data_IF_914717237565
#
_entry.id   IF_914717237565
#
_cell.length_a   1.000
_cell.length_b   1.000
_cell.length_c   1.000
_cell.angle_alpha   90.00
_cell.angle_beta   90.00
_cell.angle_gamma   90.00
#
_symmetry.space_group_name_H-M   'P 1'
#
loop_
_entity.id
_entity.type
_entity.pdbx_description
1 polymer ?
#
# COMPACT_ATOMS: atom_id res chain seq x y z
N UNK A 1 3.57 -10.25 33.34
CA UNK A 1 2.70 -11.78 33.33
C UNK A 1 1.33 -10.83 34.07
N UNK A 2 0.10 -11.18 32.88
CA UNK A 2 -0.93 -10.98 33.99
C UNK A 2 -1.29 -12.31 34.00
N UNK A 3 -2.33 -12.56 34.75
CA UNK A 3 -2.47 -13.96 35.41
C UNK A 3 -4.23 -13.48 34.84
N UNK A 4 -4.66 -14.49 33.48
CA UNK A 4 -6.25 -14.48 33.24
C UNK A 4 -7.04 -14.99 34.65
N UNK A 5 -7.88 -15.13 34.95
CA UNK A 5 -8.99 -15.68 35.84
C UNK A 5 -10.60 -16.00 34.75
N UNK A 6 -10.87 -17.49 35.37
CA UNK A 6 -12.05 -17.62 34.95
C UNK A 6 -13.45 -16.62 34.50
N UNK A 7 -14.24 -15.84 33.56
CA UNK A 7 -14.93 -14.56 33.40
C UNK A 7 -13.80 -13.61 32.96
N UNK A 8 -12.76 -13.62 32.80
CA UNK A 8 -12.01 -12.10 32.27
C UNK A 8 -12.24 -12.02 31.27
N UNK A 9 -12.90 -10.57 30.52
CA UNK A 9 -13.01 -10.02 29.28
C UNK A 9 -11.90 -9.15 29.09
N UNK A 10 -10.91 -9.38 27.98
CA UNK A 10 -10.09 -8.67 27.41
C UNK A 10 -10.48 -7.91 25.96
N UNK A 11 -10.24 -7.02 26.51
CA UNK A 11 -10.88 -6.06 25.34
C UNK A 11 -9.46 -5.50 24.41
N UNK A 12 -9.48 -5.83 23.46
CA UNK A 12 -8.18 -5.53 22.78
C UNK A 12 -8.66 -4.20 21.67
N UNK A 13 -8.09 -3.41 21.70
CA UNK A 13 -8.68 -1.97 21.01
C UNK A 13 -7.60 -1.91 20.04
N UNK A 14 -8.29 -1.52 18.72
CA UNK A 14 -7.65 -1.59 17.40
C UNK A 14 -6.47 0.15 17.67
N UNK A 15 -5.27 -0.23 17.29
CA UNK A 15 -4.98 0.74 17.32
C UNK A 15 -5.13 1.81 15.99
N UNK A 16 -4.98 3.05 16.35
CA UNK A 16 -5.49 4.08 14.98
C UNK A 16 -3.91 4.38 14.55
N UNK A 17 -3.03 3.95 14.99
CA UNK A 17 -1.48 4.39 14.63
C UNK A 17 -0.80 2.93 14.55
N UNK A 18 -0.01 3.10 13.50
CA UNK A 18 0.68 1.72 12.93
C UNK A 18 2.41 1.85 14.07
N UNK A 19 2.33 1.79 15.07
CA UNK A 19 3.95 1.67 15.66
C UNK A 19 4.71 1.18 14.84
N UNK A 20 6.02 1.65 14.51
CA UNK A 20 6.54 1.11 13.95
C UNK A 20 7.50 -0.29 14.65
N UNK A 21 7.80 -0.10 15.91
CA UNK A 21 8.18 -1.37 16.63
C UNK A 21 7.46 -2.48 16.60
N UNK A 22 6.06 -2.74 16.74
CA UNK A 22 4.76 -3.33 17.16
C UNK A 22 5.03 -3.86 15.46
N UNK A 23 5.56 -3.44 14.16
CA UNK A 23 5.98 -3.93 13.46
C UNK A 23 6.52 -4.92 13.16
N UNK A 24 7.87 -4.16 13.27
CA UNK A 24 9.10 -4.65 13.00
C UNK A 24 8.90 -6.01 14.41
N UNK A 25 8.57 -6.15 15.15
CA UNK A 25 7.79 -7.45 16.49
C UNK A 25 7.23 -8.29 15.95
N UNK A 26 6.30 -7.69 14.81
CA UNK A 26 5.43 -9.02 14.06
C UNK A 26 6.11 -9.80 13.52
N UNK A 27 7.11 -9.00 12.27
CA UNK A 27 7.57 -9.50 11.33
C UNK A 27 8.74 -10.43 12.07
N UNK A 28 9.14 -10.32 13.43
CA UNK A 28 10.31 -10.95 13.82
C UNK A 28 9.34 -12.63 14.81
N UNK A 29 8.26 -12.32 14.82
CA UNK A 29 7.47 -13.45 16.01
C UNK A 29 7.27 -14.74 14.80
N UNK A 30 7.19 -15.54 15.29
CA UNK A 30 6.68 -16.85 14.30
C UNK A 30 4.85 -16.87 14.36
N UNK A 31 4.13 -16.07 14.40
CA UNK A 31 3.01 -16.14 14.52
C UNK A 31 2.63 -16.09 13.13
N UNK A 32 1.98 -17.08 12.42
CA UNK A 32 1.21 -17.07 11.27
C UNK A 32 0.96 -15.50 10.79
N UNK A 33 1.57 -15.16 9.96
CA UNK A 33 1.10 -13.15 9.45
C UNK A 33 -0.32 -13.85 8.43
N UNK A 34 -1.31 -13.30 9.16
CA UNK A 34 -2.40 -13.09 8.32
C UNK A 34 -2.21 -11.95 6.83
N UNK A 35 -2.37 -12.85 6.06
CA UNK A 35 -2.07 -12.57 4.48
C UNK A 35 -3.14 -11.32 3.94
N UNK A 36 -2.71 -10.59 3.31
CA UNK A 36 -3.36 -9.73 2.54
C UNK A 36 -3.09 -9.42 1.20
N UNK A 37 -4.07 -8.89 0.41
CA UNK A 37 -3.76 -8.58 -1.15
C UNK A 37 -3.92 -7.34 -1.44
N UNK A 38 -2.91 -7.03 -2.07
CA UNK A 38 -2.42 -5.86 -2.56
C UNK A 38 -2.06 -6.03 -4.30
N UNK A 39 -2.21 -4.80 -4.93
CA UNK A 39 -2.31 -4.64 -6.18
C UNK A 39 -1.11 -4.29 -6.72
N UNK A 40 -0.07 -5.18 -7.63
CA UNK A 40 0.99 -4.78 -8.20
C UNK A 40 0.48 -4.47 -9.87
N UNK A 41 1.19 -2.96 -10.64
CA UNK A 41 0.92 -3.10 -11.82
C UNK A 41 1.98 -2.34 -12.35
N UNK A 42 1.84 -1.79 -13.62
CA UNK A 42 2.84 -1.15 -14.64
C UNK A 42 4.29 -2.32 -15.11
N UNK A 43 5.35 -1.20 -14.72
CA UNK A 43 6.21 -1.89 -15.95
C UNK A 43 7.33 -3.17 -14.22
N UNK A 44 6.65 -4.30 -13.70
CA UNK A 44 7.06 -5.07 -12.87
C UNK A 44 6.89 -6.29 -13.85
N UNK A 45 8.08 -7.16 -13.11
CA UNK A 45 7.91 -8.43 -13.68
C UNK A 45 6.79 -9.64 -13.68
N UNK A 46 6.15 -9.57 -12.79
CA UNK A 46 4.75 -9.60 -12.34
C UNK A 46 3.81 -9.16 -11.68
N UNK A 47 2.75 -8.35 -12.07
CA UNK A 47 1.95 -7.54 -12.26
C UNK A 47 0.32 -8.65 -11.72
N UNK A 48 -0.27 -8.02 -11.08
CA UNK A 48 -1.13 -8.46 -10.62
C UNK A 48 -1.92 -8.17 -9.30
N UNK A 49 -2.98 -9.21 -8.90
CA UNK A 49 -2.78 -9.69 -7.07
C UNK A 49 -1.89 -9.99 -7.06
N UNK A 50 -1.50 -9.56 -5.71
CA UNK A 50 -0.14 -9.92 -4.87
C UNK A 50 -0.75 -10.48 -3.39
N UNK A 51 -0.19 -11.55 -3.01
CA UNK A 51 -0.79 -12.20 -1.29
C UNK A 51 0.80 -11.37 -0.90
N UNK A 52 0.21 -11.13 0.52
CA UNK A 52 1.52 -10.57 1.28
C UNK A 52 1.21 -10.73 2.45
N UNK A 53 2.22 -10.95 3.80
CA UNK A 53 1.69 -11.13 4.89
C UNK A 53 1.82 -9.17 5.13
N UNK A 54 0.78 -9.28 6.39
CA UNK A 54 0.27 -8.39 6.92
C UNK A 54 1.41 -7.69 7.59
N UNK A 55 1.48 -6.17 7.47
CA UNK A 55 2.52 -5.72 7.62
C UNK A 55 4.03 -5.47 7.43
N UNK A 56 3.88 -6.11 5.87
CA UNK A 56 4.78 -6.11 4.88
C UNK A 56 4.58 -4.41 3.84
N UNK A 57 6.16 -4.14 3.41
CA UNK A 57 6.29 -2.78 3.27
C UNK A 57 6.34 -2.75 1.75
N UNK A 58 6.07 -1.41 0.88
CA UNK A 58 6.06 -1.18 -0.56
C UNK A 58 7.21 -1.78 -1.82
N UNK A 59 8.32 -2.01 -0.98
CA UNK A 59 9.83 -2.63 -1.73
C UNK A 59 9.75 -3.87 -1.27
N UNK A 60 9.46 -4.53 -0.12
CA UNK A 60 9.38 -6.27 0.26
C UNK A 60 7.93 -6.19 -1.01
N UNK A 61 6.48 -5.87 -1.27
CA UNK A 61 5.70 -6.12 -1.96
C UNK A 61 6.34 -6.30 -3.69
N UNK A 62 7.15 -5.39 -4.27
CA UNK A 62 8.19 -5.02 -5.38
C UNK A 62 9.06 -6.20 -5.45
N UNK A 63 9.46 -6.41 -4.70
CA UNK A 63 10.70 -8.05 -4.38
C UNK A 63 9.68 -9.09 -4.72
N UNK A 64 8.89 -8.96 -4.09
CA UNK A 64 7.83 -10.47 -4.36
C UNK A 64 7.21 -10.63 -5.62
N UNK A 65 6.79 -9.64 -6.50
CA UNK A 65 6.51 -9.31 -7.59
C UNK A 65 7.34 -9.07 -9.05
N UNK A 66 8.98 -9.66 -8.79
CA UNK A 66 9.74 -10.10 -9.05
C UNK A 66 10.78 -9.25 -9.55
N UNK A 67 10.35 -7.78 -9.11
CA UNK A 67 11.03 -6.02 -8.76
C UNK A 67 10.57 -5.70 -9.94
N UNK A 68 10.97 -4.35 -10.08
CA UNK A 68 11.00 -3.70 -10.98
C UNK A 68 11.86 -4.41 -12.53
N UNK A 69 11.40 -3.60 -13.77
CA UNK A 69 12.09 -4.10 -14.80
C UNK A 69 13.04 -3.11 -15.19
N UNK A 70 13.79 -2.99 -16.44
CA UNK A 70 14.66 -1.86 -16.56
C UNK A 70 13.73 -0.52 -17.35
N UNK A 71 14.33 0.53 -16.93
CA UNK A 71 13.17 1.49 -17.78
C UNK A 71 12.61 1.92 -16.37
N UNK A 72 12.29 1.89 -15.16
CA UNK A 72 11.68 2.09 -14.33
C UNK A 72 11.49 3.58 -14.32
N UNK A 73 10.38 3.92 -14.18
CA UNK A 73 9.97 5.60 -13.87
C UNK A 73 9.44 5.90 -12.67
N UNK A 74 8.30 6.92 -12.12
CA UNK A 74 8.23 6.81 -10.63
C UNK A 74 6.89 5.67 -10.46
N UNK A 75 7.36 5.55 -9.27
CA UNK A 75 6.47 4.63 -8.79
C UNK A 75 5.16 5.74 -8.04
N UNK A 76 3.90 4.96 -8.06
CA UNK A 76 2.94 5.66 -8.18
C UNK A 76 2.04 4.33 -7.01
N UNK A 77 1.91 5.34 -5.68
CA UNK A 77 0.68 5.09 -4.81
C UNK A 77 -0.33 5.13 -4.65
N UNK A 78 -1.36 4.32 -4.39
CA UNK A 78 -2.69 4.55 -4.10
C UNK A 78 -3.35 3.67 -2.60
N UNK A 79 -4.00 4.36 -2.22
CA UNK A 79 -4.81 3.86 -1.01
C UNK A 79 -6.06 4.48 -0.95
N UNK A 80 -6.88 3.46 -0.37
CA UNK A 80 -8.40 3.76 -0.59
C UNK A 80 -8.75 3.89 1.08
N UNK A 81 -9.13 5.11 2.29
CA UNK A 81 -9.18 4.60 3.08
C UNK A 81 -11.07 4.31 3.78
N UNK A 82 -11.07 3.32 4.55
CA UNK A 82 -12.31 3.12 5.22
C UNK A 82 -13.24 4.53 4.98
N UNK A 83 -13.28 5.47 5.22
CA UNK A 83 -13.47 6.89 5.46
C UNK A 83 -13.60 7.33 3.84
N UNK A 84 -13.69 6.61 2.79
CA UNK A 84 -13.92 7.45 1.45
C UNK A 84 -12.78 8.08 1.01
N UNK A 85 -12.04 8.15 1.65
CA UNK A 85 -11.12 9.03 1.21
C UNK A 85 -9.63 8.48 0.13
N UNK A 86 -8.96 9.31 -0.53
CA UNK A 86 -7.75 8.19 -1.42
C UNK A 86 -6.75 8.94 -0.81
N UNK A 87 -5.15 8.14 -0.89
CA UNK A 87 -4.36 8.52 -0.42
C UNK A 87 -3.60 8.43 -1.66
N UNK A 88 -3.17 9.42 -2.48
CA UNK A 88 -2.33 9.04 -3.76
C UNK A 88 -0.70 10.09 -3.43
N UNK A 89 -0.06 9.08 -3.60
CA UNK A 89 1.47 9.43 -3.50
C UNK A 89 2.27 8.99 -5.22
N UNK A 90 3.83 10.00 -5.50
CA UNK A 90 4.10 9.39 -6.52
C UNK A 90 5.49 10.06 -6.13
N UNK A 91 6.45 9.31 -5.95
CA UNK A 91 7.73 9.05 -5.71
C UNK A 91 8.92 8.31 -6.79
N UNK A 92 10.04 8.70 -6.75
CA UNK A 92 11.32 7.73 -7.81
C UNK A 92 11.55 6.61 -6.16
N UNK A 93 11.67 5.50 -7.24
CA UNK A 93 11.73 4.51 -6.20
C UNK A 93 13.25 4.29 -5.57
N UNK A 94 13.25 4.62 -4.18
CA UNK A 94 14.74 4.12 -3.44
C UNK A 94 15.02 2.87 -2.62
N UNK A 95 15.60 2.19 -3.21
CA UNK A 95 15.54 1.00 -2.10
C UNK A 95 16.19 0.46 -0.66
N UNK A 96 16.44 1.53 -0.80
CA UNK A 96 17.51 2.47 0.28
C UNK A 96 16.25 2.90 1.51
N UNK A 97 14.89 2.94 1.10
CA UNK A 97 14.23 3.73 1.87
C UNK A 97 13.69 3.14 3.26
N UNK A 98 13.87 3.76 4.67
CA UNK A 98 13.51 2.97 5.42
C UNK A 98 12.08 2.26 5.76
N UNK A 99 11.56 1.68 6.52
CA UNK A 99 10.40 0.77 6.28
C UNK A 99 9.59 1.92 7.12
N UNK A 100 8.20 2.19 6.42
CA UNK A 100 6.97 3.37 7.25
C UNK A 100 7.85 4.37 6.91
N UNK A 101 8.46 4.52 5.81
CA UNK A 101 9.06 5.97 4.91
C UNK A 101 7.65 6.54 3.92
N UNK A 102 7.44 7.43 3.41
CA UNK A 102 7.20 7.91 2.45
C UNK A 102 7.03 7.11 1.27
N UNK A 103 8.48 6.86 1.01
CA UNK A 103 8.81 6.41 -0.10
C UNK A 103 8.94 4.57 -0.20
N UNK A 104 8.48 4.17 1.23
CA UNK A 104 8.78 2.96 1.29
C UNK A 104 7.36 2.52 2.82
N UNK A 105 6.21 2.65 2.08
CA UNK A 105 5.08 2.96 3.34
C UNK A 105 5.04 0.78 3.59
N UNK A 106 4.00 1.00 4.71
CA UNK A 106 3.39 -0.21 5.34
C UNK A 106 2.11 -0.58 4.62
N UNK A 107 2.22 -1.77 3.70
CA UNK A 107 1.04 -1.83 2.63
C UNK A 107 -0.15 -2.46 4.05
N UNK A 108 -1.43 -2.00 3.10
CA UNK A 108 -2.92 -2.47 3.81
C UNK A 108 -3.71 -2.86 2.83
N UNK A 109 -4.57 -3.80 3.28
CA UNK A 109 -5.35 -4.58 2.08
C UNK A 109 -5.79 -3.42 1.20
N UNK A 110 -5.95 -3.74 -0.26
CA UNK A 110 -6.37 -3.18 -1.15
C UNK A 110 -5.62 -2.08 -2.08
N UNK A 111 -4.11 -1.60 -1.43
CA UNK A 111 -3.11 -0.83 -1.75
C UNK A 111 -2.77 -1.62 -3.17
N UNK A 112 -2.47 -0.43 -3.78
CA UNK A 112 -2.27 -0.38 -5.59
C UNK A 112 -0.98 0.09 -5.78
N UNK A 113 -0.24 -0.18 -6.39
CA UNK A 113 1.26 0.19 -6.22
C UNK A 113 1.70 0.12 -8.35
N UNK A 114 1.80 1.11 -8.54
CA UNK A 114 2.08 1.13 -10.00
C UNK A 114 3.02 1.97 -10.50
N UNK A 115 4.37 0.66 -11.32
CA UNK A 115 5.49 1.25 -11.34
C UNK A 115 5.77 1.75 -12.93
N UNK A 116 5.78 2.98 -13.06
CA UNK A 116 5.58 3.73 -14.07
C UNK A 116 6.86 3.38 -15.31
N UNK A 117 6.43 3.05 -16.56
CA UNK A 117 7.63 3.20 -17.83
C UNK A 117 8.02 4.71 -17.83
N UNK A 118 9.74 4.65 -18.00
CA UNK A 118 10.51 5.75 -18.06
C UNK A 118 10.61 5.54 -20.01
N UNK A 119 9.80 6.32 -21.05
CA UNK A 119 10.30 6.47 -22.28
C UNK A 119 10.71 7.78 -22.29
N UNK A 120 12.04 7.18 -23.00
CA UNK A 120 12.64 9.10 -23.47
C UNK A 120 12.26 10.47 -22.41
N UNK A 121 12.53 10.05 -21.70
CA UNK A 121 12.45 10.76 -20.18
C UNK A 121 10.93 11.44 -19.88
N UNK A 122 9.98 10.88 -20.46
CA UNK A 122 8.80 10.99 -20.35
C UNK A 122 8.03 10.09 -19.28
N UNK A 123 7.43 10.22 -18.27
CA UNK A 123 6.71 9.04 -17.14
C UNK A 123 5.21 9.01 -17.72
N UNK A 124 4.62 8.11 -18.13
CA UNK A 124 3.20 7.74 -18.16
C UNK A 124 2.85 7.26 -16.96
N UNK A 125 1.61 8.04 -16.32
CA UNK A 125 0.84 7.94 -15.35
C UNK A 125 -0.39 7.11 -15.95
N UNK A 126 -0.24 5.93 -15.29
CA UNK A 126 -1.72 5.12 -15.91
C UNK A 126 -2.77 4.96 -14.59
N UNK A 127 -2.26 5.14 -13.49
CA UNK A 127 -3.23 5.74 -12.19
C UNK A 127 -3.99 6.56 -12.11
N UNK A 128 -3.38 8.09 -12.89
CA UNK A 128 -4.33 9.21 -13.20
C UNK A 128 -5.32 9.00 -14.24
N UNK A 129 -4.87 8.42 -14.87
CA UNK A 129 -5.49 8.11 -16.19
C UNK A 129 -7.12 7.32 -15.84
N UNK A 130 -7.05 6.47 -14.70
CA UNK A 130 -7.73 5.17 -13.73
C UNK A 130 -8.68 6.12 -12.70
N UNK A 131 -8.14 7.06 -12.08
CA UNK A 131 -8.45 7.93 -11.48
C UNK A 131 -9.38 9.25 -11.20
N UNK A 132 -8.99 9.74 -12.64
CA UNK A 132 -9.95 10.88 -13.07
C UNK A 132 -11.17 10.61 -13.34
N UNK A 133 -12.17 9.48 -14.18
CA UNK A 133 -13.31 9.01 -14.29
C UNK A 133 -14.10 9.50 -12.55
N UNK A 134 -13.41 8.71 -11.96
CA UNK A 134 -13.94 8.34 -10.43
C UNK A 134 -13.79 9.88 -9.64
N UNK A 135 -13.34 10.54 -9.90
CA UNK A 135 -12.79 12.33 -9.83
C UNK A 135 -14.08 13.13 -10.35
N UNK A 136 -14.36 12.74 -11.54
CA UNK A 136 -14.85 13.87 -12.31
C UNK A 136 -16.43 13.12 -12.10
N UNK A 137 -16.55 11.77 -11.30
CA UNK A 137 -18.18 11.13 -11.20
C UNK A 137 -18.60 12.02 -9.74
N UNK A 138 -17.54 12.24 -9.03
CA UNK A 138 -17.78 12.58 -7.62
C UNK A 138 -17.76 14.00 -7.67
N UNK A 139 -17.17 15.47 -8.81
CA UNK A 139 -17.49 16.41 -8.98
C UNK A 139 -18.83 16.51 -9.32
N UNK A 140 -19.14 16.11 -10.11
CA UNK A 140 -20.55 16.03 -11.12
C UNK A 140 -21.59 15.86 -10.17
N UNK A 141 -21.99 15.22 -8.57
CA UNK A 141 -22.94 15.02 -7.64
C UNK A 141 -22.35 16.45 -6.89
N UNK A 142 -21.66 16.69 -6.71
CA UNK A 142 -21.42 18.07 -6.06
C UNK A 142 -22.27 19.37 -6.77
N UNK A 143 -22.40 19.54 -7.91
CA UNK A 143 -22.84 20.25 -8.92
C UNK A 143 -24.13 20.04 -9.06
N UNK A 144 -25.01 18.91 -8.69
CA UNK A 144 -26.54 18.42 -9.02
C UNK A 144 -26.91 18.70 -7.67
N UNK A 145 -26.41 19.24 -6.50
CA UNK A 145 -27.02 19.30 -5.49
C UNK A 145 -27.41 20.93 -4.96
N UNK A 146 -26.34 22.01 -5.95
CA UNK A 146 -26.63 23.39 -5.76
C UNK A 146 -27.78 23.73 -6.92
#
# INVERSE_FOLDING_TARGET
NIDLFDNDNILVKKSPKLIKDQILAINKSNLSPEIMTVYVTGNVVSGGPLEISKGSSLIQALASSGGKKMLTGKIEFLRFNDDGTNKFDSFRYDPNAPVNSRKNPILMEGDVINVNKTILGKTTSVLKEITNPLFTGLGLYKVLED
#
